data_IF_130511725157
#
_entry.id   IF_130511725157
#
_cell.length_a   1.000
_cell.length_b   1.000
_cell.length_c   1.000
_cell.angle_alpha   90.00
_cell.angle_beta   90.00
_cell.angle_gamma   90.00
#
_symmetry.space_group_name_H-M   'P 1'
#
loop_
_entity.id
_entity.type
_entity.pdbx_description
1 polymer ?
#
# COMPACT_ATOMS: atom_id res chain seq x y z
N UNK A 1 16.35 -8.71 8.88
CA UNK A 1 16.22 -7.24 7.71
C UNK A 1 15.09 -6.88 7.67
N UNK A 2 14.93 -5.63 7.87
CA UNK A 2 13.83 -4.75 8.13
C UNK A 2 12.81 -5.27 6.85
N UNK A 3 11.97 -5.85 6.72
CA UNK A 3 10.88 -6.11 5.51
C UNK A 3 10.45 -4.58 4.62
N UNK A 4 10.59 -4.51 3.51
CA UNK A 4 10.26 -3.41 2.83
C UNK A 4 9.02 -3.37 2.27
N UNK A 5 7.85 -2.85 1.43
CA UNK A 5 7.32 -2.77 0.93
C UNK A 5 7.79 -2.91 -0.81
N UNK A 6 7.57 -3.54 -1.41
CA UNK A 6 8.39 -3.65 -2.98
C UNK A 6 7.10 -3.05 -4.23
N UNK A 7 6.10 -3.91 -3.98
CA UNK A 7 4.96 -3.68 -4.73
C UNK A 7 3.29 -3.35 -3.59
N UNK A 8 2.66 -2.32 -4.35
CA UNK A 8 1.24 -2.33 -4.13
C UNK A 8 -0.11 -2.22 -5.00
N UNK A 9 -0.70 -2.86 -4.92
CA UNK A 9 -1.94 -2.78 -6.15
C UNK A 9 -3.39 -2.24 -4.98
N UNK A 10 -3.42 -0.78 -5.17
CA UNK A 10 -4.58 0.03 -4.86
C UNK A 10 -6.16 -0.35 -4.73
N UNK A 11 -6.34 -0.96 -6.20
CA UNK A 11 -7.73 -1.48 -6.44
C UNK A 11 -8.04 -2.58 -5.71
N UNK A 12 -7.04 -3.47 -5.79
CA UNK A 12 -7.21 -4.57 -4.71
C UNK A 12 -6.83 -4.44 -3.34
N UNK A 13 -6.63 -3.58 -2.96
CA UNK A 13 -5.62 -3.56 -1.31
C UNK A 13 -4.71 -4.10 -0.62
N UNK A 14 -4.23 -4.84 -2.04
CA UNK A 14 -3.12 -5.47 -1.84
C UNK A 14 -1.38 -4.98 -1.77
N UNK A 15 -0.54 -5.25 -0.96
CA UNK A 15 1.03 -4.73 -0.78
C UNK A 15 1.21 -6.12 -1.14
N UNK A 16 3.01 -6.19 -1.57
CA UNK A 16 3.96 -7.69 -1.58
C UNK A 16 5.23 -6.69 -0.98
N UNK A 17 5.43 -7.67 0.51
CA UNK A 17 6.97 -7.48 1.12
C UNK A 17 7.72 -7.36 -0.16
N UNK A 18 9.10 -7.79 -0.46
CA UNK A 18 10.76 -7.32 -0.84
C UNK A 18 10.52 -9.23 -0.68
N UNK A 19 10.76 -9.82 0.74
CA UNK A 19 10.84 -11.11 0.75
C UNK A 19 9.33 -12.14 0.14
N UNK A 20 8.51 -11.56 -0.46
CA UNK A 20 7.64 -12.19 -1.57
C UNK A 20 5.96 -12.15 -0.60
N UNK A 21 6.11 -11.84 0.55
CA UNK A 21 5.15 -11.99 1.65
C UNK A 21 3.77 -10.92 0.82
N UNK A 22 2.61 -11.85 0.61
CA UNK A 22 1.23 -11.00 0.33
C UNK A 22 0.67 -10.24 1.57
N UNK A 23 0.70 -8.89 1.53
CA UNK A 23 -0.38 -8.42 3.14
C UNK A 23 -1.00 -7.38 1.94
N UNK A 24 -2.14 -7.21 3.47
CA UNK A 24 -3.60 -5.87 3.25
C UNK A 24 -3.25 -5.01 3.39
N UNK A 25 -3.50 -3.54 2.37
CA UNK A 25 -3.29 -2.17 2.45
C UNK A 25 -4.98 -2.37 3.75
N UNK A 26 -5.71 -1.72 4.86
CA UNK A 26 -5.99 -1.88 5.52
C UNK A 26 -7.34 -0.31 5.45
N UNK A 27 -5.93 0.88 5.28
CA UNK A 27 -6.77 1.72 4.83
C UNK A 27 -5.91 3.00 3.81
N UNK A 28 -6.35 3.80 3.12
CA UNK A 28 -6.02 4.49 2.58
C UNK A 28 -6.83 5.97 2.94
N UNK A 29 -5.29 6.79 2.24
CA UNK A 29 -5.86 8.40 2.92
C UNK A 29 -5.35 9.31 1.32
N UNK A 30 -6.15 10.06 1.39
CA UNK A 30 -6.27 11.06 0.39
C UNK A 30 -4.91 12.46 0.79
N UNK A 31 -5.22 13.65 -0.48
CA UNK A 31 -4.08 14.64 0.37
C UNK A 31 -4.25 15.11 1.15
N UNK A 32 -5.70 15.26 1.64
CA UNK A 32 -6.22 16.42 2.71
C UNK A 32 -6.12 15.53 3.80
N UNK A 33 -5.77 14.15 3.52
CA UNK A 33 -5.55 12.91 4.87
C UNK A 33 -7.09 12.63 5.45
N UNK A 34 -7.49 12.89 5.14
CA UNK A 34 -9.37 11.91 4.91
C UNK A 34 -9.12 10.53 4.84
N UNK A 35 -9.61 9.65 5.01
CA UNK A 35 -9.72 8.37 4.61
C UNK A 35 -10.69 7.96 3.58
N UNK A 36 -10.16 7.30 2.76
CA UNK A 36 -11.02 7.35 1.07
C UNK A 36 -11.17 6.22 0.81
N UNK A 37 -12.29 5.80 0.04
CA UNK A 37 -12.00 4.26 -0.98
C UNK A 37 -11.60 4.75 -2.25
N UNK A 38 -11.46 6.08 -3.10
CA UNK A 38 -11.37 6.15 -4.34
C UNK A 38 -9.62 6.05 -4.29
N UNK A 39 -9.61 4.75 -5.06
CA UNK A 39 -8.00 4.80 -5.17
C UNK A 39 -7.28 5.78 -6.14
N UNK A 40 -7.89 6.06 -6.70
CA UNK A 40 -7.27 7.29 -7.64
C UNK A 40 -7.58 8.49 -7.03
N UNK A 41 -8.06 8.64 -5.86
CA UNK A 41 -7.50 9.90 -4.94
C UNK A 41 -6.44 9.42 -3.82
N UNK A 42 -6.47 8.23 -3.42
CA UNK A 42 -5.25 8.03 -2.22
C UNK A 42 -4.46 8.20 -2.19
N UNK A 43 -3.84 9.11 -1.68
CA UNK A 43 -2.00 9.42 -1.72
C UNK A 43 -1.36 8.19 -0.70
N UNK A 44 -1.83 8.03 0.09
CA UNK A 44 -1.19 6.87 1.55
C UNK A 44 -1.67 5.88 1.23
N UNK A 45 -1.07 4.59 1.93
CA UNK A 45 -1.95 3.49 2.13
C UNK A 45 -1.42 3.07 3.77
N UNK A 46 -2.14 2.18 4.55
CA UNK A 46 -1.52 1.67 6.11
C UNK A 46 -2.04 0.15 5.31
N UNK A 47 -0.31 -0.85 5.38
CA UNK A 47 -0.01 -1.99 5.03
C UNK A 47 -0.11 -2.80 6.59
N UNK A 48 -0.80 -3.73 6.69
CA UNK A 48 -0.65 -4.74 7.99
C UNK A 48 0.16 -6.03 7.34
N UNK A 49 1.38 -5.71 8.59
CA UNK A 49 2.04 -6.96 7.63
C UNK A 49 2.52 -7.82 8.91
N UNK A 50 1.79 -9.00 8.88
CA UNK A 50 1.46 -10.17 10.07
C UNK A 50 0.72 -9.43 11.00
N UNK A 51 0.63 -9.85 12.02
CA UNK A 51 -0.36 -9.91 13.46
C UNK A 51 -0.12 -8.05 14.25
N UNK A 52 0.79 -7.66 14.13
CA UNK A 52 0.92 -6.89 15.02
C UNK A 52 1.93 -5.58 14.62
N UNK A 53 2.51 -5.38 13.07
CA UNK A 53 3.05 -4.63 12.37
C UNK A 53 2.38 -3.87 11.50
N UNK A 54 2.71 -2.77 11.20
CA UNK A 54 1.83 -1.74 9.81
C UNK A 54 3.40 -0.53 9.39
N UNK A 55 3.11 -0.82 8.13
CA UNK A 55 4.05 -0.19 7.52
C UNK A 55 2.91 1.02 6.71
N UNK A 56 3.85 2.55 6.63
CA UNK A 56 2.98 3.24 5.39
C UNK A 56 3.46 3.59 4.61
N UNK A 57 2.86 3.41 3.45
CA UNK A 57 3.14 3.15 1.71
C UNK A 57 2.92 4.62 1.34
N UNK A 58 3.54 5.31 0.57
CA UNK A 58 3.32 6.42 0.09
C UNK A 58 3.24 6.22 -1.42
N UNK A 59 2.17 6.56 -1.81
CA UNK A 59 1.63 6.28 -3.25
C UNK A 59 2.85 6.29 -4.05
N UNK A 60 3.18 7.95 -4.42
CA UNK A 60 3.77 8.59 -5.47
C UNK A 60 5.07 8.05 -5.30
N UNK A 61 6.10 7.36 -4.22
CA UNK A 61 7.45 6.80 -4.07
C UNK A 61 7.33 5.22 -5.22
N UNK A 62 6.07 4.58 -5.57
CA UNK A 62 6.00 3.71 -6.48
C UNK A 62 6.18 4.27 -7.75
N UNK A 63 6.77 3.48 -8.71
CA UNK A 63 6.60 3.73 -10.12
C UNK A 63 5.59 2.97 -11.03
N UNK A 64 4.53 3.47 -11.45
CA UNK A 64 3.44 2.79 -11.97
C UNK A 64 3.17 1.89 -13.32
N UNK A 65 3.15 0.67 -13.05
CA UNK A 65 3.28 -0.63 -14.34
C UNK A 65 1.73 -0.79 -14.06
N UNK A 66 1.36 -1.17 -15.34
CA UNK A 66 0.32 -1.64 -15.87
C UNK A 66 0.73 -3.37 -16.59
N UNK A 67 -0.08 -3.96 -15.96
CA UNK A 67 -0.02 -5.37 -16.60
C UNK A 67 -1.04 -5.89 -16.79
N UNK A 68 -0.76 -6.50 -18.81
CA UNK A 68 -2.14 -7.05 -19.34
C UNK A 68 -2.13 -8.19 -19.30
#
# INVERSE_FOLDING_TARGET
MPRDIAAVNRSHMMAVTDDGLVCEITNMFDADGEETDDFNAAVVGIVRVGDDEWFTVVFEDYETVRVH
#
